data_IF_560942064136
#
_entry.id   IF_560942064136
#
_cell.length_a   1.000
_cell.length_b   1.000
_cell.length_c   1.000
_cell.angle_alpha   90.00
_cell.angle_beta   90.00
_cell.angle_gamma   90.00
#
_symmetry.space_group_name_H-M   'P 1'
#
loop_
_entity.id
_entity.type
_entity.pdbx_description
1 polymer ?
#
# COMPACT_ATOMS: atom_id res chain seq x y z
N UNK A 1 7.71 -12.84 -33.75
CA UNK A 1 6.67 -11.42 -33.37
C UNK A 1 6.69 -12.12 -31.59
N UNK A 2 7.58 -11.00 -31.25
CA UNK A 2 7.27 -10.23 -29.88
C UNK A 2 7.33 -8.83 -29.77
N UNK A 3 6.40 -8.21 -29.73
CA UNK A 3 6.26 -6.80 -29.89
C UNK A 3 6.17 -6.04 -28.75
N UNK A 4 5.60 -5.80 -27.75
CA UNK A 4 5.80 -5.30 -26.25
C UNK A 4 6.55 -5.37 -24.83
N UNK A 5 7.88 -4.75 -25.21
CA UNK A 5 8.71 -4.78 -24.42
C UNK A 5 8.34 -4.29 -22.85
N UNK A 6 7.70 -5.25 -22.17
CA UNK A 6 6.86 -4.74 -20.38
C UNK A 6 8.04 -5.28 -19.81
N UNK A 7 8.94 -4.10 -18.47
CA UNK A 7 9.96 -4.56 -17.58
C UNK A 7 9.20 -4.08 -16.21
N UNK A 8 10.08 -5.32 -15.42
CA UNK A 8 9.11 -5.08 -14.41
C UNK A 8 10.83 -4.22 -13.18
N UNK A 9 10.45 -2.75 -12.58
CA UNK A 9 11.40 -2.07 -11.81
C UNK A 9 11.04 -2.55 -10.76
N UNK A 10 12.14 -2.86 -10.07
CA UNK A 10 11.89 -3.22 -8.36
C UNK A 10 12.58 -1.83 -7.72
N UNK A 11 12.45 -2.21 -6.42
CA UNK A 11 12.18 -0.44 -5.61
C UNK A 11 13.72 -0.44 -5.34
N UNK A 12 14.29 -1.47 -5.85
CA UNK A 12 16.02 -0.90 -5.40
C UNK A 12 16.76 -0.86 -7.23
N UNK A 13 15.63 -0.47 -7.88
CA UNK A 13 16.18 0.97 -9.38
C UNK A 13 16.26 0.01 -10.48
N UNK A 14 16.20 -1.68 -10.15
CA UNK A 14 16.53 -2.23 -11.42
C UNK A 14 15.86 -2.73 -12.28
N UNK A 15 15.56 -2.99 -13.28
CA UNK A 15 15.03 -2.55 -14.85
C UNK A 15 15.25 -4.20 -15.16
N UNK A 16 13.94 -5.31 -15.07
CA UNK A 16 14.39 -6.75 -15.35
C UNK A 16 12.94 -6.91 -16.22
N UNK A 17 13.91 -6.98 -17.68
CA UNK A 17 12.82 -7.74 -18.58
C UNK A 17 12.14 -8.97 -18.65
N UNK A 18 10.61 -9.04 -18.68
CA UNK A 18 9.90 -9.98 -18.38
C UNK A 18 10.53 -11.66 -19.72
N UNK A 19 11.41 -11.99 -18.85
CA UNK A 19 11.41 -13.53 -18.95
C UNK A 19 11.20 -14.97 -18.09
N UNK A 20 11.55 -16.08 -18.53
CA UNK A 20 10.83 -17.10 -17.55
C UNK A 20 12.37 -17.34 -16.46
N UNK A 21 13.44 -16.25 -16.09
CA UNK A 21 14.56 -15.96 -15.57
C UNK A 21 14.30 -15.95 -14.37
N UNK A 22 13.17 -15.01 -13.98
CA UNK A 22 12.76 -14.31 -13.04
C UNK A 22 13.24 -14.82 -11.45
N UNK A 23 13.65 -16.01 -11.43
CA UNK A 23 13.91 -16.62 -10.12
C UNK A 23 15.36 -15.71 -9.17
N UNK A 24 16.40 -15.52 -10.09
CA UNK A 24 17.62 -14.92 -9.64
C UNK A 24 17.52 -13.77 -8.80
N UNK A 25 16.98 -12.55 -9.70
CA UNK A 25 16.46 -11.53 -8.38
C UNK A 25 15.80 -11.48 -7.18
N UNK A 26 14.97 -12.76 -7.35
CA UNK A 26 14.22 -12.69 -6.26
C UNK A 26 14.76 -12.93 -4.68
N UNK A 27 15.69 -13.89 -5.13
CA UNK A 27 16.67 -14.60 -4.11
C UNK A 27 17.84 -13.40 -3.02
N UNK A 28 18.04 -12.32 -3.77
CA UNK A 28 18.72 -10.96 -3.46
C UNK A 28 18.06 -9.67 -3.26
N UNK A 29 16.58 -9.44 -3.56
CA UNK A 29 15.56 -8.77 -3.32
C UNK A 29 14.71 -8.99 -2.42
N UNK A 30 14.66 -9.00 -0.96
CA UNK A 30 13.87 -8.92 -0.08
C UNK A 30 12.36 -8.23 -0.17
N UNK A 31 12.16 -7.81 -1.07
CA UNK A 31 10.74 -6.34 -1.50
C UNK A 31 9.99 -7.58 -2.55
N UNK A 32 8.60 -7.16 -2.20
CA UNK A 32 7.80 -7.95 -3.49
C UNK A 32 7.52 -7.06 -4.43
N UNK A 33 7.26 -5.31 -3.79
CA UNK A 33 7.18 -4.21 -4.96
C UNK A 33 7.36 -4.26 -6.14
N UNK A 34 7.01 -3.99 -6.95
CA UNK A 34 6.91 -3.67 -8.79
C UNK A 34 6.09 -2.90 -9.23
N UNK A 35 6.79 -2.26 -10.19
CA UNK A 35 6.21 -1.04 -10.92
C UNK A 35 6.05 -1.73 -12.43
N UNK A 36 4.54 -1.53 -12.78
CA UNK A 36 5.16 -2.48 -14.58
C UNK A 36 5.21 -1.22 -15.51
N UNK A 37 6.44 -0.90 -15.69
CA UNK A 37 6.41 0.10 -16.91
C UNK A 37 5.97 -0.61 -18.14
N UNK A 38 5.02 0.05 -19.20
CA UNK A 38 4.61 -0.09 -20.24
C UNK A 38 5.32 0.88 -20.79
N UNK A 39 6.18 0.71 -22.13
CA UNK A 39 7.02 1.59 -22.53
C UNK A 39 6.69 1.67 -23.72
N UNK A 40 5.49 2.30 -24.26
CA UNK A 40 5.20 2.84 -25.41
C UNK A 40 5.33 4.32 -25.54
N UNK A 41 5.82 5.26 -26.16
CA UNK A 41 5.13 6.68 -26.58
C UNK A 41 6.44 7.21 -27.10
N UNK A 42 7.54 6.79 -27.13
CA UNK A 42 9.25 6.80 -28.11
C UNK A 42 10.21 5.99 -28.03
N UNK A 43 9.87 5.46 -28.86
CA UNK A 43 11.20 4.39 -29.94
C UNK A 43 11.96 5.69 -30.82
N UNK A 44 13.20 6.18 -30.40
CA UNK A 44 13.66 6.46 -31.77
C UNK A 44 13.75 5.98 -33.12
N UNK A 45 12.74 6.66 -34.27
CA UNK A 45 13.22 5.33 -35.43
C UNK A 45 11.64 5.30 -35.95
N UNK A 46 10.16 5.62 -35.31
CA UNK A 46 8.98 5.38 -35.63
C UNK A 46 8.18 6.62 -35.30
N UNK A 47 7.80 7.68 -36.26
CA UNK A 47 6.75 8.43 -35.67
C UNK A 47 5.34 8.18 -35.42
N UNK A 48 4.97 8.38 -34.05
CA UNK A 48 3.94 8.18 -33.40
C UNK A 48 4.09 9.92 -32.48
N UNK A 49 3.53 10.69 -32.92
CA UNK A 49 4.01 11.99 -31.73
C UNK A 49 2.50 11.43 -30.47
N UNK A 50 2.65 11.70 -29.26
CA UNK A 50 2.14 11.58 -28.37
C UNK A 50 0.94 12.19 -28.62
N UNK A 51 -0.49 11.57 -28.50
CA UNK A 51 -1.98 12.47 -28.49
C UNK A 51 -1.33 12.36 -26.82
N UNK A 52 -2.41 13.98 -26.97
CA UNK A 52 -2.63 14.67 -25.09
C UNK A 52 -3.84 13.93 -24.83
N UNK A 53 -3.70 13.38 -23.05
CA UNK A 53 -4.15 12.70 -23.03
C UNK A 53 -6.05 13.23 -22.80
N UNK A 54 -5.68 14.68 -22.67
CA UNK A 54 -7.03 15.74 -21.87
C UNK A 54 -7.65 16.10 -23.74
N UNK A 55 -6.95 16.30 -24.46
CA UNK A 55 -7.64 16.93 -25.91
C UNK A 55 -6.96 16.20 -27.09
N UNK A 56 -6.87 16.53 -28.10
CA UNK A 56 -6.94 15.83 -29.30
C UNK A 56 -5.54 16.55 -30.39
N UNK A 57 -4.92 17.36 -29.57
CA UNK A 57 -3.67 17.50 -30.07
C UNK A 57 -2.92 16.93 -29.92
N UNK A 58 -1.40 16.57 -30.85
CA UNK A 58 -0.52 15.66 -30.81
C UNK A 58 0.81 16.67 -30.73
N UNK A 59 1.65 16.91 -29.85
CA UNK A 59 2.66 17.66 -29.20
C UNK A 59 3.66 16.60 -29.63
N UNK A 60 4.90 17.38 -30.75
CA UNK A 60 5.72 16.94 -30.97
C UNK A 60 7.05 15.93 -30.61
N UNK A 61 6.93 16.87 -29.44
CA UNK A 61 8.21 16.73 -28.19
C UNK A 61 7.32 16.43 -27.20
N UNK A 62 8.26 15.46 -26.46
CA UNK A 62 7.73 15.44 -24.86
C UNK A 62 7.80 16.40 -23.98
N UNK A 63 8.60 17.67 -24.44
CA UNK A 63 8.90 18.50 -24.05
C UNK A 63 7.38 19.68 -24.11
N UNK A 64 6.98 20.04 -25.62
CA UNK A 64 5.72 19.72 -26.09
C UNK A 64 4.40 19.84 -25.17
N UNK A 65 4.83 18.15 -25.22
CA UNK A 65 3.43 17.77 -24.11
C UNK A 65 3.19 18.40 -23.13
N UNK A 66 4.85 17.94 -22.04
CA UNK A 66 4.98 18.62 -21.01
C UNK A 66 4.25 20.22 -20.58
N UNK A 67 4.71 21.22 -21.80
CA UNK A 67 4.21 22.50 -21.86
C UNK A 67 2.81 22.60 -22.01
N UNK A 68 2.22 21.62 -22.71
CA UNK A 68 1.20 21.68 -23.35
C UNK A 68 -0.32 21.82 -22.37
N UNK A 69 0.36 20.46 -21.70
CA UNK A 69 -0.55 20.01 -20.26
C UNK A 69 -0.49 21.13 -19.47
N UNK A 70 0.58 21.70 -18.89
CA UNK A 70 0.85 23.06 -18.28
C UNK A 70 -0.43 24.32 -18.66
N UNK A 71 0.17 24.66 -20.07
CA UNK A 71 -0.16 26.25 -20.80
C UNK A 71 -1.92 25.97 -21.17
N UNK A 72 -2.02 24.74 -21.74
CA UNK A 72 -3.30 24.42 -22.07
C UNK A 72 -4.73 23.72 -21.22
N UNK A 73 -4.19 23.21 -20.09
CA UNK A 73 -4.85 22.36 -19.34
C UNK A 73 -4.82 22.86 -17.56
N UNK A 74 -3.85 23.48 -17.56
CA UNK A 74 -3.15 24.26 -16.63
C UNK A 74 -2.87 22.67 -15.30
N UNK A 75 -2.38 21.96 -16.13
CA UNK A 75 -1.99 20.58 -15.34
C UNK A 75 -0.35 20.28 -15.51
N UNK A 76 -0.24 18.78 -14.62
CA UNK A 76 1.05 18.96 -14.49
C UNK A 76 1.16 17.33 -15.02
N UNK A 77 2.36 16.82 -15.49
CA UNK A 77 2.55 15.24 -16.06
C UNK A 77 1.81 14.30 -14.68
N UNK A 78 2.49 14.71 -13.23
CA UNK A 78 1.98 14.12 -12.37
C UNK A 78 1.05 13.87 -11.63
N UNK A 79 0.33 14.84 -11.82
CA UNK A 79 -1.45 14.55 -11.85
C UNK A 79 -2.36 13.68 -12.78
N UNK A 80 -1.55 13.67 -14.27
CA UNK A 80 -2.25 13.13 -15.33
C UNK A 80 -1.48 11.39 -15.15
N UNK A 81 -0.77 11.14 -14.05
CA UNK A 81 0.19 9.59 -13.90
C UNK A 81 1.56 9.75 -15.25
N UNK A 82 1.66 10.55 -15.67
CA UNK A 82 3.00 10.84 -16.86
C UNK A 82 4.27 11.10 -16.29
N UNK A 83 5.36 11.09 -16.44
CA UNK A 83 6.91 11.64 -16.41
C UNK A 83 7.54 11.78 -17.52
N UNK A 84 8.35 12.84 -17.94
CA UNK A 84 9.52 12.47 -19.07
C UNK A 84 10.66 11.92 -18.05
N UNK A 85 11.06 10.81 -18.53
CA UNK A 85 12.40 10.24 -18.57
C UNK A 85 13.53 10.72 -19.49
N UNK A 86 14.76 11.17 -18.53
CA UNK A 86 15.79 11.82 -19.23
C UNK A 86 16.82 10.84 -19.22
N UNK A 87 17.32 10.62 -20.57
CA UNK A 87 18.59 9.54 -21.57
C UNK A 87 19.80 9.68 -19.90
N UNK A 88 19.92 10.67 -19.34
CA UNK A 88 20.68 10.43 -17.97
C UNK A 88 19.86 9.34 -16.97
N UNK A 89 18.89 9.02 -17.30
CA UNK A 89 17.88 8.71 -16.27
C UNK A 89 17.12 9.08 -15.03
N UNK A 90 17.06 10.59 -15.29
CA UNK A 90 16.70 11.43 -14.30
C UNK A 90 14.98 11.20 -14.52
N UNK A 91 14.52 11.62 -13.62
CA UNK A 91 12.86 11.63 -13.75
C UNK A 91 12.22 13.14 -13.45
N UNK A 92 11.28 13.39 -14.18
CA UNK A 92 10.85 14.92 -14.43
C UNK A 92 9.29 14.36 -14.18
N UNK A 93 8.36 15.15 -13.01
CA UNK A 93 7.27 15.42 -12.95
C UNK A 93 6.42 16.60 -13.27
N UNK A 94 6.76 17.35 -13.96
CA UNK A 94 6.56 18.72 -14.32
C UNK A 94 7.02 19.45 -15.44
N UNK A 95 6.66 20.58 -16.06
CA UNK A 95 7.04 21.37 -17.07
C UNK A 95 8.33 22.38 -16.01
N UNK A 96 8.47 22.88 -15.02
CA UNK A 96 9.04 23.44 -14.94
C UNK A 96 10.18 22.82 -13.85
N UNK A 97 10.04 21.78 -13.60
CA UNK A 97 11.26 20.89 -12.87
C UNK A 97 11.82 20.17 -14.16
N UNK A 98 11.53 20.80 -15.45
CA UNK A 98 12.06 19.82 -16.92
C UNK A 98 12.89 21.32 -16.83
N UNK A 99 12.63 22.42 -16.94
CA UNK A 99 13.78 23.57 -17.08
C UNK A 99 14.50 23.35 -16.32
N UNK A 100 14.28 23.21 -14.91
CA UNK A 100 15.70 23.05 -13.71
C UNK A 100 16.87 21.83 -14.37
N UNK A 101 16.03 20.80 -14.74
CA UNK A 101 17.02 19.84 -15.21
C UNK A 101 17.79 19.76 -16.60
N UNK A 102 17.24 20.49 -17.38
CA UNK A 102 17.47 20.63 -18.32
C UNK A 102 18.84 21.45 -18.46
N UNK A 103 18.76 22.77 -17.63
CA UNK A 103 19.99 23.71 -17.06
C UNK A 103 20.94 22.80 -16.59
N UNK A 104 20.71 21.43 -15.86
CA UNK A 104 21.61 20.77 -15.13
C UNK A 104 22.74 19.51 -16.16
N UNK A 105 21.78 19.46 -17.35
CA UNK A 105 22.21 18.32 -18.12
C UNK A 105 21.99 18.37 -19.61
N UNK A 106 22.73 19.70 -19.84
CA UNK A 106 22.97 19.40 -21.57
C UNK A 106 22.06 19.01 -22.50
N UNK A 107 20.91 19.26 -22.63
CA UNK A 107 20.06 19.18 -23.72
C UNK A 107 19.50 17.37 -23.86
N UNK A 108 19.90 16.59 -22.70
CA UNK A 108 19.27 15.13 -23.00
C UNK A 108 17.48 14.93 -23.27
N UNK A 109 17.72 13.88 -24.40
CA UNK A 109 16.89 13.38 -24.92
C UNK A 109 15.53 12.60 -23.81
N UNK A 110 14.52 13.37 -23.51
CA UNK A 110 12.90 13.39 -22.57
C UNK A 110 12.49 11.99 -23.97
N UNK A 111 12.15 11.21 -22.86
CA UNK A 111 10.58 9.94 -23.10
C UNK A 111 9.81 10.32 -23.02
N UNK A 112 8.48 10.39 -23.14
CA UNK A 112 7.58 10.89 -22.26
C UNK A 112 6.87 8.83 -21.67
N UNK A 113 7.09 8.92 -20.50
CA UNK A 113 6.36 7.52 -19.53
C UNK A 113 5.03 7.69 -18.90
N UNK A 114 4.29 6.57 -19.52
CA UNK A 114 3.04 6.75 -18.59
C UNK A 114 3.47 6.16 -17.03
N UNK A 115 3.55 6.57 -15.99
CA UNK A 115 2.84 5.84 -15.15
C UNK A 115 1.93 5.24 -15.26
N UNK A 116 1.55 3.63 -15.17
CA UNK A 116 0.21 3.10 -15.04
C UNK A 116 0.14 3.32 -13.27
N UNK A 117 -0.44 4.29 -13.16
CA UNK A 117 -0.59 4.83 -12.10
C UNK A 117 -2.12 3.58 -12.09
N UNK A 118 -1.65 2.38 -11.64
CA UNK A 118 -2.68 1.47 -10.66
C UNK A 118 -3.79 2.19 -10.00
N UNK A 119 -4.65 2.97 -11.25
CA UNK A 119 -5.85 3.58 -10.44
C UNK A 119 -6.31 2.58 -8.88
N UNK A 120 -6.29 3.71 -8.01
CA UNK A 120 -6.69 3.22 -6.69
C UNK A 120 -7.92 2.78 -7.16
N UNK A 121 -7.94 1.31 -7.13
CA UNK A 121 -9.03 0.12 -7.05
C UNK A 121 -9.44 -0.58 -5.64
N UNK A 122 -10.08 0.29 -5.01
CA UNK A 122 -10.69 -0.56 -4.04
C UNK A 122 -11.15 -1.45 -5.75
N UNK A 123 -11.49 -3.19 -4.64
CA UNK A 123 -11.88 -3.73 -5.29
C UNK A 123 -13.39 -3.50 -5.60
N UNK A 124 -14.00 -4.31 -6.63
CA UNK A 124 -15.66 -4.41 -6.72
C UNK A 124 -16.38 -4.07 -5.48
N UNK A 125 -17.92 -3.87 -5.58
CA UNK A 125 -18.57 -4.02 -4.21
C UNK A 125 -19.03 -5.40 -4.01
N UNK A 126 -18.95 -6.08 -2.74
CA UNK A 126 -19.30 -7.52 -2.52
C UNK A 126 -21.29 -7.84 -2.70
N UNK A 127 -21.31 -6.73 -2.91
CA UNK A 127 -22.77 -6.65 -2.96
C UNK A 127 -23.62 -5.98 -4.28
N UNK A 128 -23.07 -5.97 -5.08
CA UNK A 128 -23.28 -5.21 -6.66
C UNK A 128 -21.72 -5.07 -7.60
N UNK A 129 -22.12 -4.30 -8.56
CA UNK A 129 -21.27 -3.94 -9.49
C UNK A 129 -20.39 -2.59 -9.45
N UNK A 130 -20.87 -1.84 -8.49
CA UNK A 130 -20.03 -0.81 -8.22
C UNK A 130 -18.39 -0.58 -8.04
N UNK A 131 -17.68 0.46 -8.26
CA UNK A 131 -16.39 0.00 -8.36
C UNK A 131 -15.72 1.21 -7.68
N UNK A 132 -15.79 1.33 -6.20
CA UNK A 132 -15.48 2.84 -5.88
C UNK A 132 -14.10 2.81 -6.52
N UNK A 133 -13.91 4.05 -6.28
CA UNK A 133 -12.36 4.82 -6.80
C UNK A 133 -11.41 5.36 -5.21
N UNK A 134 -12.12 4.88 -3.98
CA UNK A 134 -11.10 5.09 -2.98
C UNK A 134 -12.02 4.15 -1.79
N UNK A 135 -11.20 4.21 -0.79
CA UNK A 135 -11.30 2.83 0.61
C UNK A 135 -12.98 3.71 0.92
N UNK A 136 -12.55 5.11 1.17
CA UNK A 136 -13.44 6.10 2.03
C UNK A 136 -14.99 5.69 0.91
N UNK A 137 -14.51 6.41 0.01
CA UNK A 137 -15.90 6.16 -1.21
C UNK A 137 -16.59 4.40 -1.15
N UNK A 138 -15.53 3.37 -1.19
CA UNK A 138 -16.07 2.27 -0.78
C UNK A 138 -17.14 2.05 0.76
N UNK A 139 -16.70 2.55 1.38
CA UNK A 139 -17.10 2.73 2.89
C UNK A 139 -18.82 3.37 3.06
N UNK A 140 -18.58 4.50 2.43
CA UNK A 140 -19.67 5.28 1.85
C UNK A 140 -20.62 4.93 0.71
N UNK A 141 -20.16 4.07 -0.19
CA UNK A 141 -20.97 2.98 -0.80
C UNK A 141 -21.64 1.76 -0.48
N UNK A 142 -21.11 1.56 0.74
CA UNK A 142 -21.53 0.20 1.91
C UNK A 142 -22.85 1.10 2.53
N UNK A 143 -22.42 1.84 2.60
CA UNK A 143 -23.39 2.60 4.17
C UNK A 143 -24.49 3.16 3.02
N UNK A 144 -24.67 3.94 2.59
CA UNK A 144 -25.73 4.55 1.26
C UNK A 144 -26.58 3.72 0.59
N UNK A 145 -26.08 2.86 0.13
CA UNK A 145 -26.81 2.35 -0.69
C UNK A 145 -27.43 0.40 -0.32
N UNK A 146 -26.40 0.16 0.45
CA UNK A 146 -26.52 -1.20 0.97
C UNK A 146 -26.77 -1.02 2.48
N UNK A 147 -27.12 -0.09 3.08
CA UNK A 147 -27.03 0.07 4.51
C UNK A 147 -26.51 -0.73 5.45
N UNK A 148 -25.23 -0.76 5.06
CA UNK A 148 -24.12 -1.85 5.62
C UNK A 148 -23.08 -1.16 5.68
N UNK A 149 -22.28 -2.34 6.61
CA UNK A 149 -20.38 -1.45 6.63
C UNK A 149 -19.09 -2.70 6.19
N UNK A 150 -18.29 -2.21 6.87
CA UNK A 150 -16.97 -3.36 6.24
C UNK A 150 -16.98 -4.61 7.39
N UNK A 151 -17.33 -4.01 8.51
CA UNK A 151 -17.45 -4.89 9.53
C UNK A 151 -18.75 -5.63 9.99
N UNK A 152 -19.97 -4.84 9.55
CA UNK A 152 -21.15 -6.19 9.42
C UNK A 152 -21.07 -6.57 8.30
N UNK A 153 -20.26 -6.81 7.44
CA UNK A 153 -19.93 -8.20 6.51
C UNK A 153 -19.17 -8.71 6.69
N UNK A 154 -18.36 -8.73 7.67
CA UNK A 154 -17.14 -9.16 8.28
C UNK A 154 -16.25 -9.06 7.20
N UNK A 155 -15.55 -8.64 6.58
CA UNK A 155 -14.68 -7.55 6.11
C UNK A 155 -13.97 -6.19 6.35
N UNK A 156 -12.70 -6.21 5.94
CA UNK A 156 -12.39 -4.92 6.08
C UNK A 156 -11.31 -5.00 4.53
N UNK A 157 -10.81 -3.66 4.38
CA UNK A 157 -10.12 -3.10 3.33
C UNK A 157 -8.82 -2.84 3.65
N UNK A 158 -7.67 -3.96 2.86
CA UNK A 158 -5.91 -3.62 3.66
C UNK A 158 -5.20 -3.02 2.37
N UNK A 159 -5.12 -1.99 3.01
CA UNK A 159 -3.77 -1.26 1.83
C UNK A 159 -2.73 -2.12 1.37
N UNK A 160 -1.69 -2.07 0.24
CA UNK A 160 -1.17 -2.82 0.01
C UNK A 160 0.46 -2.40 1.20
N UNK A 161 0.78 -1.30 1.73
CA UNK A 161 1.43 -1.50 2.73
C UNK A 161 0.82 -2.28 4.24
N UNK A 162 0.31 -3.17 4.31
CA UNK A 162 -0.05 -3.78 5.19
C UNK A 162 -1.03 -2.87 6.12
N UNK A 163 -1.80 -1.79 6.09
CA UNK A 163 -2.12 -0.95 6.97
C UNK A 163 -4.15 -1.50 6.63
N UNK A 164 -4.43 -1.67 7.61
CA UNK A 164 -5.87 -1.72 7.49
C UNK A 164 -6.70 -0.13 7.91
N UNK A 165 -7.56 -0.38 7.09
CA UNK A 165 -8.07 0.79 6.55
C UNK A 165 -9.27 1.16 7.70
N UNK A 166 -9.42 2.01 8.28
CA UNK A 166 -10.06 2.73 9.29
C UNK A 166 -10.74 4.21 9.15
N UNK A 167 -11.94 4.33 8.91
CA UNK A 167 -12.94 4.94 8.24
C UNK A 167 -12.15 6.62 9.20
N UNK A 168 -12.26 6.35 10.49
CA UNK A 168 -12.62 7.11 11.65
C UNK A 168 -10.19 8.37 11.52
N UNK A 169 -9.66 6.98 11.37
CA UNK A 169 -8.37 7.33 11.97
C UNK A 169 -6.95 7.64 10.02
N UNK A 170 -7.89 7.79 8.87
CA UNK A 170 -7.08 7.67 7.60
C UNK A 170 -7.28 8.54 7.21
N UNK A 171 -7.04 10.11 7.39
CA UNK A 171 -7.07 10.95 6.69
C UNK A 171 -5.65 11.25 6.38
N UNK A 172 -4.54 10.67 7.82
CA UNK A 172 -3.29 11.07 7.46
C UNK A 172 -2.74 9.64 6.62
N UNK A 173 -3.25 8.57 6.76
CA UNK A 173 -2.20 7.16 5.97
C UNK A 173 -2.67 7.57 4.60
N UNK A 174 -3.80 7.89 3.93
CA UNK A 174 -4.24 8.08 2.46
C UNK A 174 -2.70 8.42 1.56
N UNK A 175 -2.64 9.82 2.40
CA UNK A 175 -2.01 10.97 1.87
C UNK A 175 0.01 10.07 1.94
N UNK A 176 0.19 9.78 3.28
CA UNK A 176 1.43 9.15 3.51
C UNK A 176 1.71 7.91 2.78
N UNK A 177 0.52 7.02 2.17
CA UNK A 177 0.93 5.72 1.65
C UNK A 177 1.06 6.05 0.36
N UNK A 178 0.65 6.98 -0.58
CA UNK A 178 -0.06 6.84 -1.75
C UNK A 178 -1.15 6.20 -2.00
N UNK A 179 -1.55 5.29 -1.13
CA UNK A 179 -3.35 5.21 -0.94
C UNK A 179 -3.17 4.53 -2.60
N UNK A 180 -2.27 3.60 -3.22
CA UNK A 180 -2.95 3.15 -4.59
C UNK A 180 -3.82 2.15 -4.84
N UNK A 181 -3.49 0.84 -4.16
CA UNK A 181 -4.55 -0.33 -3.69
C UNK A 181 -4.86 -0.72 -2.58
N UNK A 182 -5.94 -0.84 -2.43
CA UNK A 182 -6.88 -1.53 -1.33
C UNK A 182 -7.34 -3.26 -2.11
N UNK A 183 -7.00 -4.21 -1.02
CA UNK A 183 -7.79 -5.57 -1.17
C UNK A 183 -8.91 -5.68 0.05
N UNK A 184 -9.90 -6.16 -0.50
CA UNK A 184 -10.83 -6.75 0.72
C UNK A 184 -10.32 -8.37 1.00
N UNK A 185 -10.00 -8.14 2.61
CA UNK A 185 -9.85 -9.29 3.19
C UNK A 185 -11.05 -9.41 4.50
N UNK A 186 -11.58 -10.92 4.71
CA UNK A 186 -12.43 -11.38 5.71
C UNK A 186 -11.82 -11.35 6.87
N UNK A 187 -12.94 -11.04 7.76
CA UNK A 187 -12.92 -11.16 8.97
C UNK A 187 -12.40 -12.46 9.84
N UNK A 188 -13.25 -13.47 8.95
CA UNK A 188 -13.05 -15.50 8.94
C UNK A 188 -11.13 -15.35 9.09
N UNK A 189 -10.61 -14.68 7.99
CA UNK A 189 -9.23 -15.47 7.33
C UNK A 189 -8.30 -14.33 8.92
N UNK A 190 -8.15 -13.14 9.94
CA UNK A 190 -8.06 -13.45 10.84
C UNK A 190 -8.41 -14.35 11.73
N UNK A 191 -7.57 -15.26 11.58
CA UNK A 191 -6.97 -16.05 13.03
C UNK A 191 -6.51 -15.06 14.35
N UNK A 192 -7.98 -15.28 14.90
CA UNK A 192 -7.82 -14.83 16.42
C UNK A 192 -6.60 -14.73 16.78
N UNK A 193 -5.92 -13.53 16.99
CA UNK A 193 -4.43 -13.24 16.99
C UNK A 193 -4.38 -13.48 18.56
N UNK A 194 -5.21 -13.52 18.77
CA UNK A 194 -5.59 -14.76 20.49
C UNK A 194 -6.00 -15.30 20.71
N UNK A 195 -5.73 -16.79 21.01
CA UNK A 195 -6.41 -18.13 21.57
C UNK A 195 -7.58 -17.88 21.85
N UNK A 196 -8.38 -18.94 21.56
CA UNK A 196 -9.60 -18.94 22.68
C UNK A 196 -9.12 -19.07 24.25
N UNK A 197 -9.58 -19.04 24.98
CA UNK A 197 -9.54 -18.92 26.40
C UNK A 197 -9.51 -20.54 27.05
N UNK A 198 -8.35 -21.10 27.71
CA UNK A 198 -8.44 -22.96 27.80
C UNK A 198 -9.25 -22.47 29.18
N UNK A 199 -9.91 -21.64 29.85
CA UNK A 199 -10.81 -21.86 30.75
C UNK A 199 -12.26 -22.05 30.32
N UNK A 200 -12.45 -21.22 29.19
CA UNK A 200 -14.39 -20.83 28.76
C UNK A 200 -14.13 -20.67 27.18
N UNK A 201 -14.92 -21.19 26.69
CA UNK A 201 -14.82 -20.87 25.00
C UNK A 201 -14.95 -19.06 24.31
N UNK A 202 -14.64 -18.27 25.46
CA UNK A 202 -14.61 -17.03 24.86
C UNK A 202 -12.97 -16.62 24.11
N UNK A 203 -13.19 -15.70 23.42
CA UNK A 203 -12.14 -15.23 22.30
C UNK A 203 -12.07 -13.67 22.56
N UNK A 204 -10.74 -13.76 23.89
CA UNK A 204 -10.02 -12.22 24.21
C UNK A 204 -9.98 -11.27 22.84
N UNK A 205 -10.53 -9.96 22.23
CA UNK A 205 -9.72 -9.70 21.07
C UNK A 205 -8.14 -9.12 21.28
N UNK A 206 -7.32 -9.65 22.14
CA UNK A 206 -6.06 -8.89 22.39
C UNK A 206 -5.33 -9.45 23.72
N UNK A 207 -3.91 -10.15 23.66
CA UNK A 207 -3.40 -11.10 24.59
C UNK A 207 -2.84 -10.32 25.86
N UNK A 208 -3.66 -8.79 25.89
CA UNK A 208 -4.08 -7.93 27.16
C UNK A 208 -5.01 -8.40 27.65
N UNK A 209 -6.04 -8.26 26.53
CA UNK A 209 -7.38 -8.92 26.88
C UNK A 209 -7.67 -9.79 27.19
N UNK A 210 -6.93 -11.27 26.96
CA UNK A 210 -6.62 -12.28 27.58
C UNK A 210 -6.04 -12.40 29.06
N UNK A 211 -5.39 -11.59 29.31
CA UNK A 211 -4.43 -11.81 30.64
C UNK A 211 -5.82 -11.07 31.46
N UNK A 212 -6.70 -9.96 30.89
CA UNK A 212 -7.60 -9.47 31.91
C UNK A 212 -8.53 -9.98 32.06
N UNK A 213 -9.25 -10.91 30.98
CA UNK A 213 -10.12 -12.14 31.03
C UNK A 213 -9.98 -13.19 32.15
N UNK A 214 -8.78 -13.48 32.17
CA UNK A 214 -8.06 -14.89 32.97
C UNK A 214 -8.52 -14.05 34.20
N UNK A 215 -7.75 -13.15 34.40
CA UNK A 215 -8.16 -12.27 35.90
C UNK A 215 -9.37 -12.15 36.79
N UNK A 216 -10.23 -11.24 35.76
CA UNK A 216 -11.39 -10.97 36.29
C UNK A 216 -12.66 -11.98 35.92
N UNK A 217 -12.71 -12.82 35.37
CA UNK A 217 -13.50 -13.78 34.96
C UNK A 217 -12.99 -15.26 35.91
N UNK A 218 -12.11 -15.79 35.66
CA UNK A 218 -11.50 -17.03 36.37
C UNK A 218 -10.49 -17.00 37.33
N UNK A 219 -10.34 -15.39 37.97
CA UNK A 219 -9.53 -14.93 39.61
C UNK A 219 -8.44 -15.76 38.62
N UNK A 220 -7.56 -16.31 38.08
CA UNK A 220 -6.35 -16.73 37.31
C UNK A 220 -5.51 -15.69 36.67
N UNK A 221 -4.22 -16.55 36.11
CA UNK A 221 -3.40 -15.36 35.87
C UNK A 221 -2.72 -16.34 34.34
N UNK A 222 -2.16 -15.45 33.82
CA UNK A 222 -0.85 -16.45 32.98
C UNK A 222 -0.25 -17.36 32.98
N UNK A 223 0.42 -17.10 33.60
CA UNK A 223 1.61 -18.06 34.69
C UNK A 223 0.49 -19.13 35.38
N UNK A 224 -0.23 -18.94 36.10
CA UNK A 224 -0.80 -20.08 36.78
C UNK A 224 -1.70 -21.63 35.84
N UNK A 225 -1.40 -20.39 34.63
CA UNK A 225 -2.03 -21.65 33.15
C UNK A 225 -1.16 -21.33 32.37
N UNK A 226 0.27 -21.59 32.46
CA UNK A 226 1.25 -22.31 31.85
C UNK A 226 1.51 -21.39 30.96
N UNK A 227 1.07 -20.09 30.57
CA UNK A 227 0.48 -19.35 29.49
C UNK A 227 1.86 -18.44 29.62
N UNK A 228 2.54 -17.84 28.05
CA UNK A 228 3.55 -16.69 27.64
C UNK A 228 2.99 -15.88 26.89
N UNK A 229 3.33 -14.69 26.66
CA UNK A 229 3.46 -13.60 26.27
C UNK A 229 4.91 -13.45 25.47
N UNK A 230 4.76 -13.56 24.09
CA UNK A 230 6.03 -13.46 23.43
C UNK A 230 5.99 -11.96 22.47
N UNK A 231 6.47 -11.21 22.87
CA UNK A 231 7.00 -9.91 22.15
C UNK A 231 7.56 -9.90 20.66
N UNK A 232 6.98 -9.25 19.60
CA UNK A 232 7.52 -9.26 18.19
C UNK A 232 8.99 -8.98 18.49
N UNK A 233 10.06 -9.13 19.35
CA UNK A 233 11.12 -8.91 19.51
C UNK A 233 11.71 -10.00 20.14
N UNK A 234 10.63 -10.97 20.06
CA UNK A 234 11.42 -12.69 20.46
C UNK A 234 11.35 -12.70 22.32
N UNK A 235 11.22 -11.53 22.73
CA UNK A 235 11.13 -11.53 24.25
C UNK A 235 10.33 -12.11 25.21
N UNK A 236 10.09 -12.90 25.93
CA UNK A 236 9.09 -13.58 26.48
C UNK A 236 8.86 -12.52 27.63
N UNK A 237 7.25 -11.74 27.52
CA UNK A 237 6.77 -10.96 28.92
C UNK A 237 6.68 -11.61 29.78
N UNK A 238 7.76 -11.90 31.42
CA UNK A 238 7.10 -12.56 32.32
C UNK A 238 6.14 -10.97 32.33
N UNK A 239 4.51 -11.81 32.81
CA UNK A 239 3.71 -11.48 33.71
C UNK A 239 3.76 -10.30 34.65
N UNK A 240 4.11 -8.80 34.25
CA UNK A 240 4.05 -8.97 35.86
C UNK A 240 2.97 -9.28 36.77
N UNK A 241 2.75 -9.11 38.12
CA UNK A 241 1.75 -9.12 38.86
C UNK A 241 1.15 -8.04 38.53
N UNK A 242 0.44 -8.25 37.90
CA UNK A 242 -0.37 -6.37 37.25
C UNK A 242 -1.36 -6.51 38.18
N UNK A 243 -1.31 -5.66 39.55
CA UNK A 243 -2.11 -4.59 40.00
C UNK A 243 -2.07 -3.39 39.14
N UNK A 244 -3.57 -3.10 38.86
CA UNK A 244 -3.61 -2.19 37.92
C UNK A 244 -2.56 -0.77 38.05
N UNK A 245 -1.11 -0.41 39.28
CA UNK A 245 -0.91 0.57 39.33
C UNK A 245 0.50 1.00 39.73
N UNK A 246 1.57 -0.23 39.52
CA UNK A 246 2.72 -0.06 39.32
C UNK A 246 3.17 -0.24 37.60
N UNK A 247 4.09 0.96 36.85
CA UNK A 247 4.25 0.62 35.91
C UNK A 247 5.93 1.18 36.10
N UNK A 248 6.35 -0.04 36.92
CA UNK A 248 8.36 0.30 36.23
C UNK A 248 8.94 -1.04 35.99
N UNK A 249 9.58 -1.03 35.83
CA UNK A 249 10.10 -2.11 34.73
C UNK A 249 9.59 -2.91 33.30
N UNK A 250 10.94 -2.92 32.55
CA UNK A 250 10.81 -3.07 31.13
C UNK A 250 10.73 -2.75 29.76
N UNK A 251 11.87 -2.21 29.60
CA UNK A 251 11.91 -1.42 28.07
C UNK A 251 11.00 -1.29 26.60
N UNK A 252 10.33 -2.83 27.10
CA UNK A 252 9.10 -3.36 26.06
C UNK A 252 7.85 -3.17 26.18
N UNK A 253 7.74 -2.23 27.41
CA UNK A 253 6.30 -2.09 28.04
C UNK A 253 4.88 -1.27 26.90
N UNK A 254 5.94 -0.44 25.95
CA UNK A 254 5.28 0.51 25.20
C UNK A 254 4.59 0.10 23.87
N UNK A 255 4.33 -1.67 23.32
CA UNK A 255 4.14 -2.08 22.57
C UNK A 255 3.96 -3.34 22.52
N UNK A 256 2.61 -3.83 23.39
CA UNK A 256 1.50 -4.66 24.05
C UNK A 256 0.73 -4.44 22.67
N UNK A 257 1.39 -4.12 21.37
CA UNK A 257 0.25 -4.55 20.54
C UNK A 257 0.55 -5.39 19.27
N UNK A 258 1.95 -5.58 19.80
CA UNK A 258 2.50 -6.62 19.20
C UNK A 258 2.93 -8.01 20.04
N UNK A 259 2.22 -8.68 20.84
CA UNK A 259 2.31 -9.68 22.15
C UNK A 259 1.61 -11.14 21.05
N UNK A 260 2.10 -12.09 21.17
CA UNK A 260 1.17 -13.10 20.97
C UNK A 260 1.00 -13.94 21.75
N UNK A 261 0.40 -15.25 22.30
CA UNK A 261 0.05 -16.37 23.45
C UNK A 261 0.69 -17.42 22.82
N UNK A 262 1.26 -17.81 24.16
CA UNK A 262 2.51 -19.00 23.74
C UNK A 262 2.07 -19.98 24.82
N UNK A 263 1.89 -21.34 24.04
CA UNK A 263 1.23 -22.16 25.23
C UNK A 263 2.03 -23.00 25.64
#
# INVERSE_FOLDING_TARGET
FFQNGIYLRYSCGVDVRFSIYNLKHKINCNRTEFILHKLDLFRAGTQSNPRCILCKIFPTTAIDYAHHLYTRHQSTLKSNGIYLRCSCGGEVYSYHRYLIHNGQCDGSKFTIQQVITKIPTTPQCILCEAHPKTANGYAIHLQAVHQTTLTSNGIYLLCSCGKEYRAQSNSGHNMKCNGLQFSLHNVVDKIPTTPQCILCEKFPTSALGYAAHLATQHKSTLKANGIFLLCSCGLAVRSPNVHPNHRKDVSCFSSFLNCRIVY
#
